data_IF_662876287727
#
_entry.id   IF_662876287727
#
_cell.length_a   1.000
_cell.length_b   1.000
_cell.length_c   1.000
_cell.angle_alpha   90.00
_cell.angle_beta   90.00
_cell.angle_gamma   90.00
#
_symmetry.space_group_name_H-M   'P 1'
#
loop_
_entity.id
_entity.type
_entity.pdbx_description
1 polymer ?
#
# COMPACT_ATOMS: atom_id res chain seq x y z
N UNK A 1 29.50 25.29 26.59
CA UNK A 1 29.12 24.10 26.10
C UNK A 1 28.20 24.39 25.36
N UNK A 2 27.94 24.42 24.17
CA UNK A 2 27.23 24.27 22.77
C UNK A 2 25.67 24.22 23.20
N UNK A 3 24.89 25.17 22.82
CA UNK A 3 23.40 24.57 23.18
C UNK A 3 23.19 24.22 21.50
N UNK A 4 23.11 22.58 21.10
CA UNK A 4 22.55 21.79 19.79
C UNK A 4 21.05 21.70 20.12
N UNK A 5 20.47 22.82 19.28
CA UNK A 5 19.19 22.45 18.64
C UNK A 5 18.93 21.48 18.45
N UNK A 6 18.22 20.34 18.83
CA UNK A 6 17.83 19.00 18.53
C UNK A 6 16.72 19.74 17.68
N UNK A 7 17.14 19.22 16.20
CA UNK A 7 16.24 19.82 15.28
C UNK A 7 15.32 18.04 14.99
N UNK A 8 13.84 18.64 15.90
CA UNK A 8 12.89 17.35 16.08
C UNK A 8 12.19 17.67 14.21
N UNK A 9 13.37 17.26 13.41
CA UNK A 9 12.65 17.05 11.63
C UNK A 9 11.43 16.52 11.99
N UNK A 10 10.59 17.66 11.09
CA UNK A 10 9.04 16.84 10.96
C UNK A 10 9.11 15.84 10.53
N UNK A 11 8.51 14.61 10.94
CA UNK A 11 8.17 13.33 10.10
C UNK A 11 7.06 13.57 9.17
N UNK A 12 7.20 14.28 8.20
CA UNK A 12 5.91 14.58 7.05
C UNK A 12 5.50 13.16 7.54
N UNK A 13 4.52 13.07 7.70
CA UNK A 13 3.78 11.96 7.60
C UNK A 13 3.29 11.38 6.43
N UNK A 14 4.23 10.48 5.77
CA UNK A 14 3.53 10.02 4.35
C UNK A 14 2.21 9.28 4.42
N UNK A 15 1.46 9.90 3.93
CA UNK A 15 -0.65 9.14 4.18
C UNK A 15 -0.40 8.42 2.90
N UNK A 16 -0.97 7.38 3.38
CA UNK A 16 -1.91 6.40 1.80
C UNK A 16 -2.76 7.54 0.70
N UNK A 17 -3.34 8.18 1.47
CA UNK A 17 -4.56 9.16 0.66
C UNK A 17 -3.54 9.96 -0.02
N UNK A 18 -2.88 10.84 0.47
CA UNK A 18 -1.95 11.72 -0.66
C UNK A 18 -1.16 11.10 -1.55
N UNK A 19 -0.74 10.27 -1.34
CA UNK A 19 -0.12 9.15 -2.41
C UNK A 19 -0.66 8.56 -3.35
N UNK A 20 -2.00 8.50 -2.85
CA UNK A 20 -3.11 7.81 -3.77
C UNK A 20 -3.64 9.16 -4.59
N UNK A 21 -3.79 10.26 -4.11
CA UNK A 21 -4.19 11.82 -4.77
C UNK A 21 -2.90 12.17 -6.33
N UNK A 22 -2.05 11.98 -5.60
CA UNK A 22 -0.73 12.29 -6.39
C UNK A 22 -0.42 11.94 -7.28
N UNK A 23 -0.94 9.87 -7.50
CA UNK A 23 -1.25 9.05 -8.17
C UNK A 23 -1.93 9.58 -9.33
N UNK A 24 -3.42 9.16 -8.81
CA UNK A 24 -4.55 10.03 -9.85
C UNK A 24 -3.93 11.22 -10.70
N UNK A 25 -3.69 11.95 -9.93
CA UNK A 25 -3.72 13.65 -10.56
C UNK A 25 -2.26 12.99 -11.58
N UNK A 26 -1.15 12.68 -11.36
CA UNK A 26 -0.13 12.45 -11.86
C UNK A 26 0.50 11.74 -12.99
N UNK A 27 0.00 10.45 -12.67
CA UNK A 27 0.39 9.64 -12.80
C UNK A 27 1.54 9.17 -12.17
N UNK A 28 2.26 7.44 -12.14
CA UNK A 28 3.50 7.28 -11.76
C UNK A 28 4.61 7.85 -12.60
N UNK A 29 4.82 8.40 -13.96
CA UNK A 29 6.05 8.77 -14.34
C UNK A 29 6.07 10.42 -14.19
N UNK A 30 5.43 10.63 -13.52
CA UNK A 30 5.82 12.24 -12.78
C UNK A 30 6.79 12.34 -11.30
N UNK A 31 7.95 12.69 -11.58
CA UNK A 31 9.30 12.59 -10.50
C UNK A 31 8.27 12.30 -9.05
N UNK A 32 7.84 13.92 -8.85
CA UNK A 32 7.50 13.75 -7.21
C UNK A 32 6.87 12.46 -6.57
N UNK A 33 5.54 12.41 -7.98
CA UNK A 33 4.75 11.15 -7.55
C UNK A 33 5.51 9.64 -7.54
N UNK A 34 6.14 9.12 -8.00
CA UNK A 34 7.32 8.17 -8.00
C UNK A 34 7.60 8.23 -7.04
N UNK A 35 8.58 9.27 -6.59
CA UNK A 35 9.74 9.65 -5.30
C UNK A 35 8.40 9.24 -3.96
N UNK A 36 7.43 9.61 -3.99
CA UNK A 36 6.22 9.39 -2.50
C UNK A 36 5.65 8.41 -2.76
N UNK A 37 5.19 7.58 -3.79
CA UNK A 37 5.50 6.21 -3.65
C UNK A 37 6.21 5.48 -3.15
N UNK A 38 7.55 5.63 -3.77
CA UNK A 38 8.81 4.68 -3.39
C UNK A 38 8.72 4.96 -2.04
N UNK A 39 9.13 5.98 -1.06
CA UNK A 39 8.71 6.68 0.62
C UNK A 39 7.95 5.87 0.79
N UNK A 40 6.78 5.90 0.79
CA UNK A 40 5.50 5.60 1.28
C UNK A 40 5.60 3.63 1.37
N UNK A 41 5.83 3.21 0.17
CA UNK A 41 6.19 1.60 0.19
C UNK A 41 7.30 1.48 0.66
N UNK A 42 8.78 1.72 0.99
CA UNK A 42 9.90 1.92 2.24
C UNK A 42 9.43 1.29 3.41
N UNK A 43 8.38 3.03 3.32
CA UNK A 43 7.85 2.72 5.03
C UNK A 43 7.11 1.52 5.23
N UNK A 44 5.93 1.02 4.50
CA UNK A 44 4.71 0.26 5.07
C UNK A 44 6.35 -0.74 4.78
N UNK A 45 7.07 -1.17 4.37
CA UNK A 45 7.59 -2.75 4.38
C UNK A 45 8.25 -2.74 5.50
N UNK A 46 8.71 -1.83 5.81
CA UNK A 46 9.66 -1.31 7.28
C UNK A 46 8.73 -1.66 8.51
N UNK A 47 7.50 -1.35 8.15
CA UNK A 47 6.64 -1.58 9.50
C UNK A 47 5.97 -3.17 9.33
N UNK A 48 5.72 -3.44 8.02
CA UNK A 48 5.50 -5.08 8.03
C UNK A 48 6.33 -5.86 8.55
N UNK A 49 7.65 -5.61 8.23
CA UNK A 49 9.00 -6.12 8.60
C UNK A 49 8.80 -6.10 10.55
N UNK A 50 8.69 -5.11 10.41
CA UNK A 50 8.34 -5.06 12.44
C UNK A 50 7.38 -5.32 12.89
N UNK A 51 5.87 -5.32 12.45
CA UNK A 51 5.25 -5.77 13.07
C UNK A 51 5.28 -7.84 13.31
N UNK A 52 5.99 -7.74 11.92
CA UNK A 52 6.20 -9.79 11.79
C UNK A 52 5.04 -10.43 11.78
N UNK A 53 3.99 -9.95 11.27
CA UNK A 53 2.66 -11.02 11.30
C UNK A 53 2.35 -11.11 10.08
N UNK A 54 1.45 -12.08 9.69
CA UNK A 54 0.98 -12.30 8.52
C UNK A 54 -0.42 -11.55 8.06
N UNK A 55 -1.12 -11.20 8.95
CA UNK A 55 -1.89 -9.78 8.45
C UNK A 55 -1.29 -8.79 8.37
N UNK A 56 -0.23 -8.53 8.89
CA UNK A 56 0.25 -7.12 8.50
C UNK A 56 1.09 -6.91 6.78
N UNK A 57 1.04 -8.16 6.29
CA UNK A 57 1.60 -8.40 4.81
C UNK A 57 0.26 -8.82 4.06
N UNK A 58 -0.65 -9.24 4.76
CA UNK A 58 -1.69 -9.55 3.92
C UNK A 58 -2.53 -8.01 3.42
N UNK A 59 -2.78 -7.12 4.66
CA UNK A 59 -3.10 -5.53 4.51
C UNK A 59 -2.37 -4.94 3.36
N UNK A 60 -0.59 -5.11 3.81
CA UNK A 60 -0.18 -4.15 2.44
C UNK A 60 0.00 -4.73 1.47
N UNK A 61 -0.14 -5.88 1.00
CA UNK A 61 -0.30 -6.39 -0.08
C UNK A 61 -2.22 -5.21 -0.44
N UNK A 62 -2.84 -5.64 -0.14
CA UNK A 62 -4.37 -4.68 0.00
C UNK A 62 -4.02 -3.19 -0.47
N UNK A 63 -3.58 -3.01 0.33
CA UNK A 63 -2.89 -1.69 0.23
C UNK A 63 -1.80 -1.09 -1.30
N UNK A 64 -1.20 -2.15 -1.73
CA UNK A 64 -0.75 -1.81 -2.49
C UNK A 64 -1.47 -2.01 -3.92
N UNK A 65 -2.62 -3.01 -3.84
CA UNK A 65 -3.52 -2.65 -4.70
C UNK A 65 -4.34 -1.53 -5.19
N UNK A 66 -4.48 -0.75 -3.94
CA UNK A 66 -5.07 0.63 -4.26
C UNK A 66 -4.19 1.79 -4.63
N UNK A 67 -2.37 1.67 -4.80
CA UNK A 67 -1.87 1.97 -5.71
C UNK A 67 -1.55 1.77 -7.43
N UNK A 68 -2.09 0.59 -7.53
CA UNK A 68 -2.54 0.07 -9.09
C UNK A 68 -3.74 0.31 -9.12
N UNK A 69 -4.72 0.46 -8.39
CA UNK A 69 -6.02 1.45 -9.23
C UNK A 69 -6.17 2.70 -9.66
N UNK A 70 -5.32 3.09 -8.04
CA UNK A 70 -4.50 5.11 -8.99
C UNK A 70 -4.24 5.36 -9.70
N UNK A 71 -3.14 3.94 -10.61
CA UNK A 71 -2.71 4.31 -11.97
C UNK A 71 -4.04 3.68 -13.21
N UNK A 72 -5.12 3.15 -12.62
CA UNK A 72 -5.67 2.39 -13.66
C UNK A 72 -5.23 0.99 -14.08
N UNK A 73 -4.14 0.81 -13.47
CA UNK A 73 -3.60 -0.54 -13.90
C UNK A 73 -3.94 -1.70 -12.63
N UNK A 74 -5.08 -2.38 -13.83
CA UNK A 74 -6.19 -3.37 -13.30
C UNK A 74 -5.51 -4.80 -12.84
N UNK A 75 -4.79 -5.28 -13.70
CA UNK A 75 -3.67 -6.40 -13.48
C UNK A 75 -2.86 -6.29 -12.79
N UNK A 76 -1.97 -5.34 -12.24
CA UNK A 76 -1.12 -5.39 -11.18
C UNK A 76 -2.35 -5.34 -9.48
N UNK A 77 -3.62 -4.46 -10.13
CA UNK A 77 -4.13 -4.45 -8.46
C UNK A 77 -4.69 -6.07 -8.25
N UNK A 78 -4.97 -6.39 -9.36
CA UNK A 78 -5.28 -8.05 -9.00
C UNK A 78 -4.56 -9.08 -8.70
N UNK A 79 -3.32 -8.71 -9.12
CA UNK A 79 -2.32 -9.72 -8.87
C UNK A 79 -1.40 -9.48 -7.32
N UNK A 80 -1.90 -8.19 -6.84
CA UNK A 80 -1.87 -7.97 -5.59
C UNK A 80 -2.69 -8.36 -4.54
N UNK A 81 -4.26 -8.18 -5.11
CA UNK A 81 -5.09 -9.08 -3.87
C UNK A 81 -5.53 -10.47 -4.10
N UNK A 82 -5.00 -11.57 -5.16
CA UNK A 82 -4.40 -12.72 -5.68
C UNK A 82 -3.33 -13.25 -4.73
N UNK A 83 -2.03 -12.47 -4.11
CA UNK A 83 -0.97 -12.45 -3.54
C UNK A 83 -1.44 -12.87 -2.14
N UNK A 84 -2.58 -11.50 -1.63
CA UNK A 84 -3.14 -11.07 -0.26
C UNK A 84 -4.69 -12.21 -0.11
N UNK A 85 -4.74 -12.75 -1.28
CA UNK A 85 -5.72 -13.92 -1.26
C UNK A 85 -5.38 -15.44 -0.71
N UNK A 86 -4.35 -15.80 -1.29
CA UNK A 86 -3.53 -16.96 -1.14
C UNK A 86 -2.93 -16.77 0.37
N UNK A 87 -2.04 -16.16 0.48
CA UNK A 87 -2.02 -15.67 1.88
C UNK A 87 -2.99 -15.67 3.39
N UNK A 88 -3.90 -15.10 3.19
CA UNK A 88 -4.88 -14.96 3.84
C UNK A 88 -5.93 -16.81 4.21
N UNK A 89 -5.57 -17.20 3.01
CA UNK A 89 -6.51 -18.72 3.15
C UNK A 89 -5.21 -19.80 4.13
N UNK A 90 -4.02 -19.48 3.77
CA UNK A 90 -3.01 -20.39 4.06
C UNK A 90 -2.38 -19.48 5.90
N UNK A 91 -2.96 -18.41 6.40
CA UNK A 91 -2.55 -18.18 7.38
C UNK A 91 -3.80 -18.24 8.13
N UNK A 92 -4.92 -18.93 7.67
CA UNK A 92 -6.92 -18.92 8.07
C UNK A 92 -7.34 -17.77 8.72
N UNK A 93 -6.53 -16.92 8.28
CA UNK A 93 -7.39 -15.55 8.53
C UNK A 93 -8.80 -15.07 7.33
N UNK A 94 -9.90 -16.00 7.95
CA UNK A 94 -11.00 -16.21 6.93
C UNK A 94 -11.99 -15.07 6.61
N UNK A 95 -11.94 -14.24 7.35
CA UNK A 95 -12.77 -12.52 7.76
C UNK A 95 -11.94 -11.65 6.00
N UNK A 96 -10.16 -12.07 6.39
CA UNK A 96 -9.71 -11.06 5.33
C UNK A 96 -10.17 -12.25 4.06
N UNK A 97 -9.69 -13.23 4.05
CA UNK A 97 -9.95 -13.75 2.96
C UNK A 97 -11.41 -13.48 1.95
N UNK A 98 -12.40 -13.61 2.74
CA UNK A 98 -13.79 -13.04 2.09
C UNK A 98 -13.80 -11.66 1.80
N UNK A 99 -12.58 -10.77 2.54
CA UNK A 99 -12.82 -9.47 2.21
C UNK A 99 -11.87 -9.32 0.58
N UNK A 100 -11.20 -9.98 0.70
CA UNK A 100 -10.58 -10.07 -0.33
C UNK A 100 -10.73 -10.80 -1.82
N UNK A 101 -11.91 -11.24 -1.75
CA UNK A 101 -12.61 -11.67 -2.63
C UNK A 101 -13.65 -10.47 -3.24
N UNK A 102 -13.92 -10.31 -2.28
CA UNK A 102 -15.23 -8.69 -2.90
C UNK A 102 -14.58 -8.22 -3.33
N UNK A 103 -13.33 -7.35 -3.01
CA UNK A 103 -12.37 -6.17 -3.97
C UNK A 103 -12.01 -6.94 -5.26
N UNK A 104 -11.48 -8.27 -5.34
CA UNK A 104 -11.40 -8.77 -6.46
C UNK A 104 -12.90 -8.90 -7.26
N UNK A 105 -13.72 -8.85 -6.92
CA UNK A 105 -15.22 -8.98 -7.67
C UNK A 105 -15.72 -7.39 -7.73
N UNK A 106 -15.18 -6.54 -7.11
CA UNK A 106 -15.49 -5.65 -7.23
C UNK A 106 -14.56 -4.97 -8.72
N UNK A 107 -12.89 -4.58 -8.52
CA UNK A 107 -11.94 -4.93 -9.49
C UNK A 107 -12.53 -5.19 -10.71
N UNK A 108 -12.95 -6.78 -10.64
CA UNK A 108 -13.36 -7.48 -12.15
C UNK A 108 -14.65 -6.68 -12.44
N UNK A 109 -15.65 -6.26 -12.23
CA UNK A 109 -16.78 -6.05 -12.60
C UNK A 109 -16.94 -4.66 -12.48
N UNK A 110 -15.89 -3.56 -12.36
CA UNK A 110 -15.67 -2.37 -13.15
C UNK A 110 -15.23 -2.60 -14.33
N UNK A 111 -16.32 -2.01 -15.15
CA UNK A 111 -15.63 -1.74 -16.73
C UNK A 111 -15.77 -0.43 -16.84
#
# INVERSE_FOLDING_TARGET
>A
MENFPTQENGHEKIEKENVLEMLRANGFEHPETRDLVIKWTEKQEALVTKENTSKATIVFNIERSDLYLATRDKEGALECLEDARTQAYQENEMELYDQIIKMMDEVEGKN
#
